data_IF_117620866876
#
_entry.id   IF_117620866876
#
_cell.length_a   1.000
_cell.length_b   1.000
_cell.length_c   1.000
_cell.angle_alpha   90.00
_cell.angle_beta   90.00
_cell.angle_gamma   90.00
#
_symmetry.space_group_name_H-M   'P 1'
#
loop_
_entity.id
_entity.type
_entity.pdbx_description
1 polymer ?
#
# COMPACT_ATOMS: atom_id res chain seq x y z
N UNK A 1 -17.06 -17.62 19.88
CA UNK A 1 -17.81 -15.88 19.64
C UNK A 1 -17.66 -15.86 18.15
N UNK A 2 -18.45 -15.03 17.06
CA UNK A 2 -18.06 -15.23 16.28
C UNK A 2 -17.09 -13.86 15.47
N UNK A 3 -16.27 -14.17 14.83
CA UNK A 3 -15.81 -12.76 14.23
C UNK A 3 -16.24 -12.50 13.03
N UNK A 4 -16.83 -10.79 13.03
CA UNK A 4 -16.91 -10.55 11.64
C UNK A 4 -15.88 -10.58 10.69
N UNK A 5 -16.04 -10.96 9.00
CA UNK A 5 -14.94 -11.11 8.33
C UNK A 5 -14.69 -10.25 7.77
N UNK A 6 -14.59 -8.87 8.44
CA UNK A 6 -13.61 -7.52 8.40
C UNK A 6 -12.69 -7.38 9.12
N UNK A 7 -11.78 -6.49 8.21
CA UNK A 7 -10.75 -5.79 8.75
C UNK A 7 -10.64 -4.76 9.40
N UNK A 8 -10.29 -4.28 11.02
CA UNK A 8 -10.81 -3.40 11.68
C UNK A 8 -12.29 -3.96 11.84
N UNK A 9 -13.33 -2.43 11.68
CA UNK A 9 -14.43 -2.37 12.68
C UNK A 9 -15.47 -2.21 11.78
N UNK A 10 -16.63 -2.85 11.61
CA UNK A 10 -17.74 -3.42 11.07
C UNK A 10 -18.56 -2.54 11.54
N UNK A 11 -19.79 -1.96 10.50
CA UNK A 11 -21.06 -1.13 10.87
C UNK A 11 -22.20 -1.75 10.09
N UNK A 12 -23.05 -1.60 11.30
CA UNK A 12 -24.18 -1.89 11.18
C UNK A 12 -25.03 -1.05 10.32
N UNK A 13 -25.01 -1.37 8.53
CA UNK A 13 -26.23 -0.14 7.99
C UNK A 13 -27.52 -0.32 7.87
N UNK A 14 -28.63 0.00 8.50
CA UNK A 14 -30.07 -0.22 8.28
C UNK A 14 -30.45 -0.04 7.23
N UNK A 15 -30.07 0.18 6.22
CA UNK A 15 -30.83 0.46 4.58
C UNK A 15 -30.18 -0.75 4.04
N UNK A 16 -28.90 -0.85 4.30
CA UNK A 16 -28.93 -2.43 3.37
C UNK A 16 -29.37 -3.64 4.53
N UNK A 17 -29.44 -3.67 5.80
CA UNK A 17 -30.17 -4.56 6.87
C UNK A 17 -29.17 -5.28 6.67
N UNK A 18 -27.52 -5.30 7.04
CA UNK A 18 -26.28 -5.82 6.87
C UNK A 18 -25.08 -5.14 7.71
N UNK A 19 -25.15 -5.85 8.02
CA UNK A 19 -23.09 -5.79 8.56
C UNK A 19 -22.19 -5.08 7.26
N UNK A 20 -21.38 -4.08 6.99
CA UNK A 20 -20.53 -3.57 6.38
C UNK A 20 -19.07 -3.55 6.74
N UNK A 21 -18.26 -3.26 6.41
CA UNK A 21 -16.64 -3.38 6.54
C UNK A 21 -15.55 -3.88 5.96
N UNK A 22 -14.62 -3.16 5.91
CA UNK A 22 -13.68 -3.48 5.06
C UNK A 22 -13.07 -5.04 4.85
N UNK A 23 -13.14 -5.55 3.47
CA UNK A 23 -12.52 -6.74 3.78
C UNK A 23 -11.23 -7.26 3.94
N UNK A 24 -11.02 -8.45 4.72
CA UNK A 24 -10.34 -9.05 5.77
C UNK A 24 -9.50 -10.04 4.56
N UNK A 25 -9.75 -10.14 3.81
CA UNK A 25 -9.41 -10.89 2.18
C UNK A 25 -7.98 -10.36 1.25
N UNK A 26 -7.20 -11.06 1.48
CA UNK A 26 -5.99 -10.43 0.77
C UNK A 26 -6.21 -10.29 -0.70
N UNK A 27 -7.36 -11.21 -1.46
CA UNK A 27 -7.56 -11.31 -3.10
C UNK A 27 -8.66 -10.02 -3.05
N UNK A 28 -8.93 -9.03 -2.11
CA UNK A 28 -9.91 -8.45 -1.87
C UNK A 28 -9.75 -7.17 -0.77
N UNK A 29 -8.81 -6.72 -0.81
CA UNK A 29 -7.68 -6.08 0.14
C UNK A 29 -8.43 -4.44 -0.79
N UNK A 30 -8.51 -3.60 0.27
CA UNK A 30 -9.58 -2.26 -0.30
C UNK A 30 -10.67 -2.24 -0.46
N UNK A 31 -11.61 -3.24 -1.26
CA UNK A 31 -12.96 -3.43 -1.18
C UNK A 31 -13.69 -3.91 -0.09
N UNK A 32 -15.13 -3.35 -0.14
CA UNK A 32 -16.13 -3.08 1.34
C UNK A 32 -16.74 -4.60 1.07
N UNK A 33 -16.86 -5.46 2.16
CA UNK A 33 -17.96 -6.48 1.67
C UNK A 33 -18.94 -6.14 3.07
N UNK A 34 -20.23 -6.87 2.75
CA UNK A 34 -21.57 -6.87 3.23
C UNK A 34 -21.34 -8.46 3.53
N UNK A 35 -21.95 -8.62 4.75
CA UNK A 35 -22.80 -10.05 5.34
C UNK A 35 -24.17 -9.65 6.18
N UNK A 36 -25.21 -10.54 5.98
CA UNK A 36 -25.92 -10.56 7.05
C UNK A 36 -26.27 -10.49 8.60
N UNK A 37 -27.06 -9.90 8.96
CA UNK A 37 -27.37 -10.32 10.64
C UNK A 37 -28.05 -11.77 10.74
N UNK A 38 -26.74 -12.50 11.82
CA UNK A 38 -26.97 -13.92 12.06
C UNK A 38 -28.42 -13.86 13.21
N UNK A 39 -29.14 -14.65 12.93
CA UNK A 39 -30.50 -15.15 13.33
C UNK A 39 -29.81 -15.41 14.80
N UNK A 40 -30.35 -14.68 16.46
CA UNK A 40 -29.85 -16.02 17.45
C UNK A 40 -31.00 -17.32 17.64
N UNK A 41 -31.55 -17.31 16.42
CA UNK A 41 -32.86 -18.49 16.90
C UNK A 41 -32.54 -19.93 16.72
N UNK A 42 -31.05 -20.31 15.66
CA UNK A 42 -30.95 -21.90 15.52
C UNK A 42 -30.26 -22.56 16.63
N UNK A 43 -31.30 -22.86 17.54
CA UNK A 43 -30.43 -23.92 18.54
C UNK A 43 -29.45 -25.41 18.14
N UNK A 44 -28.53 -24.71 16.98
CA UNK A 44 -27.66 -25.69 16.47
C UNK A 44 -26.16 -25.16 16.25
N UNK A 45 -25.27 -25.97 17.06
CA UNK A 45 -23.99 -25.70 17.74
C UNK A 45 -23.19 -25.21 16.60
N UNK A 46 -23.38 -24.77 15.43
CA UNK A 46 -22.37 -24.30 14.10
C UNK A 46 -23.06 -22.92 13.92
N UNK A 47 -22.57 -21.95 14.91
CA UNK A 47 -22.97 -20.37 14.26
C UNK A 47 -22.02 -20.10 12.80
N UNK A 48 -22.45 -20.51 11.87
CA UNK A 48 -21.81 -20.58 10.51
C UNK A 48 -21.35 -18.83 10.28
N UNK A 49 -20.64 -18.46 9.81
CA UNK A 49 -20.45 -16.99 9.78
C UNK A 49 -21.05 -17.20 8.23
N UNK A 50 -21.73 -15.59 8.66
CA UNK A 50 -22.80 -15.25 7.48
C UNK A 50 -21.72 -14.78 5.93
N UNK A 51 -22.11 -15.59 4.81
CA UNK A 51 -21.83 -15.83 3.71
C UNK A 51 -21.50 -13.91 3.37
N UNK A 52 -20.44 -13.70 2.88
CA UNK A 52 -19.72 -12.46 2.71
C UNK A 52 -19.95 -12.37 1.17
N UNK A 53 -20.72 -10.50 1.01
CA UNK A 53 -20.63 -10.35 -0.22
C UNK A 53 -19.37 -9.21 -0.69
N UNK A 54 -18.63 -9.40 -1.11
CA UNK A 54 -17.29 -8.80 -1.41
C UNK A 54 -17.49 -7.54 -2.64
N UNK A 55 -18.22 -6.19 -2.46
CA UNK A 55 -18.50 -5.55 -3.66
C UNK A 55 -17.29 -5.02 -4.18
N UNK A 56 -17.72 -4.81 -5.88
CA UNK A 56 -16.70 -4.51 -7.01
C UNK A 56 -16.04 -4.09 -7.22
N UNK A 57 -15.52 -2.80 -6.16
CA UNK A 57 -14.95 -1.14 -6.77
C UNK A 57 -14.15 -1.84 -5.25
N UNK A 58 -12.50 -1.65 -5.89
CA UNK A 58 -11.67 -1.06 -4.78
C UNK A 58 -11.24 0.11 -4.54
N UNK A 59 -11.38 0.28 -3.29
CA UNK A 59 -11.73 1.76 -2.37
C UNK A 59 -10.13 2.19 -2.16
N UNK A 60 -9.19 1.67 -2.47
CA UNK A 60 -7.71 2.33 -2.45
C UNK A 60 -7.58 3.17 -3.65
N UNK A 61 -6.42 3.69 -3.08
CA UNK A 61 -5.53 4.70 -4.53
C UNK A 61 -5.44 3.58 -5.47
N UNK A 62 -5.99 4.04 -6.70
CA UNK A 62 -5.07 3.04 -8.04
C UNK A 62 -4.20 4.26 -9.04
N UNK A 63 -3.64 5.39 -8.31
CA UNK A 63 -2.68 6.12 -8.38
C UNK A 63 -1.28 5.27 -8.32
N UNK A 64 -0.05 5.05 -9.52
CA UNK A 64 1.33 4.35 -9.32
C UNK A 64 1.87 4.94 -8.14
N UNK A 65 1.88 6.25 -8.01
CA UNK A 65 2.72 6.98 -7.28
C UNK A 65 2.80 7.02 -5.78
N UNK A 66 0.80 6.52 -5.11
CA UNK A 66 0.39 6.59 -4.10
C UNK A 66 0.32 5.63 -3.43
N UNK A 67 0.93 4.91 -2.59
CA UNK A 67 1.19 3.89 -2.03
C UNK A 67 0.49 3.75 -0.59
N UNK A 68 -0.55 2.38 -0.86
CA UNK A 68 -1.13 2.29 0.45
C UNK A 68 -0.04 1.69 1.82
N UNK A 69 -0.46 2.46 2.93
CA UNK A 69 -0.14 2.39 4.39
C UNK A 69 -0.91 1.61 5.28
N UNK A 70 -2.16 2.22 5.54
CA UNK A 70 -2.97 1.44 5.89
C UNK A 70 -4.34 2.21 6.01
N UNK A 71 -5.52 1.73 6.34
CA UNK A 71 -7.49 2.45 6.37
C UNK A 71 -8.11 1.98 7.40
N UNK A 72 -9.13 2.56 7.51
CA UNK A 72 -10.16 2.29 8.60
C UNK A 72 -11.47 3.30 7.84
N UNK A 73 -12.53 2.18 7.94
CA UNK A 73 -13.70 2.53 7.41
C UNK A 73 -14.43 2.98 8.71
N UNK A 74 -15.15 4.54 7.99
CA UNK A 74 -16.12 4.98 9.29
C UNK A 74 -17.27 5.61 8.76
N UNK A 75 -18.42 5.13 9.46
CA UNK A 75 -19.95 5.24 8.98
C UNK A 75 -20.09 7.35 9.18
N UNK A 76 -20.25 7.90 8.26
CA UNK A 76 -20.66 9.45 8.54
C UNK A 76 -22.53 9.64 8.41
N UNK A 77 -22.90 8.82 8.78
CA UNK A 77 -24.46 9.36 8.92
C UNK A 77 -25.53 8.98 7.61
N UNK A 78 -26.60 8.85 7.85
CA UNK A 78 -27.56 8.62 6.96
C UNK A 78 -27.61 8.36 5.65
N UNK A 79 -28.25 7.47 4.28
CA UNK A 79 -28.56 7.15 3.65
C UNK A 79 -27.19 6.56 2.98
N UNK A 80 -26.51 5.17 3.65
CA UNK A 80 -25.82 4.39 3.55
C UNK A 80 -24.00 4.91 3.59
N UNK A 81 -23.96 6.05 4.01
CA UNK A 81 -23.31 6.78 3.76
C UNK A 81 -21.93 6.66 4.59
N UNK A 82 -20.56 6.17 3.94
CA UNK A 82 -19.50 5.61 4.68
C UNK A 82 -18.01 6.52 4.05
N UNK A 83 -17.16 6.70 5.16
CA UNK A 83 -16.22 7.29 4.52
C UNK A 83 -14.77 6.65 5.00
N UNK A 84 -14.16 6.14 3.62
CA UNK A 84 -12.68 5.44 3.83
C UNK A 84 -11.90 6.45 4.34
N UNK A 85 -11.08 6.35 5.01
CA UNK A 85 -9.86 6.69 5.47
C UNK A 85 -9.12 5.91 5.08
N UNK A 86 -8.13 6.06 3.97
CA UNK A 86 -6.38 5.82 3.77
C UNK A 86 -5.63 6.36 4.01
N UNK A 87 -4.56 5.79 4.47
CA UNK A 87 -2.97 6.88 4.78
C UNK A 87 -1.93 6.06 3.53
N UNK A 88 -1.69 7.23 2.95
CA UNK A 88 -0.44 6.98 1.55
C UNK A 88 0.15 7.59 1.78
N UNK A 89 1.61 7.01 1.26
CA UNK A 89 2.54 8.21 1.04
C UNK A 89 2.87 8.13 -0.89
N UNK A 90 3.47 9.37 -1.09
CA UNK A 90 3.45 10.23 -2.43
C UNK A 90 5.25 9.88 -2.77
N UNK A 91 5.07 9.79 -3.51
CA UNK A 91 6.80 9.27 -3.80
C UNK A 91 6.57 10.79 -5.00
N UNK A 92 8.09 11.39 -4.47
CA UNK A 92 8.69 12.91 -5.08
C UNK A 92 9.17 13.12 -6.60
N UNK A 93 8.41 12.70 -7.65
CA UNK A 93 8.56 13.61 -9.08
C UNK A 93 10.14 13.34 -8.82
N UNK A 94 11.22 11.91 -9.70
CA UNK A 94 12.64 12.29 -9.64
C UNK A 94 12.39 13.10 -11.07
N UNK A 95 12.72 14.55 -10.71
CA UNK A 95 13.16 15.03 -12.29
C UNK A 95 14.24 14.63 -12.65
N UNK A 96 14.53 14.49 -14.11
CA UNK A 96 15.25 14.26 -15.13
C UNK A 96 16.48 14.54 -14.45
N UNK A 97 17.67 13.07 -14.17
CA UNK A 97 18.88 13.62 -14.22
C UNK A 97 19.33 14.23 -15.28
N UNK A 98 20.31 15.19 -15.96
CA UNK A 98 20.94 15.78 -17.07
C UNK A 98 21.60 14.67 -17.44
N UNK A 99 21.17 14.11 -18.64
CA UNK A 99 22.14 13.23 -19.67
C UNK A 99 23.19 13.98 -20.13
N UNK A 100 24.17 14.32 -19.71
CA UNK A 100 25.36 14.59 -20.22
C UNK A 100 25.99 13.90 -21.22
N UNK A 101 25.13 14.64 -22.09
CA UNK A 101 25.72 13.88 -24.05
C UNK A 101 27.09 14.52 -24.28
N UNK A 102 27.86 13.93 -24.26
CA UNK A 102 29.48 14.37 -24.67
C UNK A 102 29.20 14.02 -25.97
N UNK A 103 29.57 15.26 -27.07
CA UNK A 103 30.04 14.72 -28.47
C UNK A 103 31.54 14.35 -28.09
N UNK A 104 31.48 13.54 -29.40
CA UNK A 104 32.88 12.89 -30.06
C UNK A 104 33.82 14.38 -30.07
N UNK A 105 35.18 13.67 -29.85
CA UNK A 105 36.52 13.64 -30.41
C UNK A 105 37.20 12.79 -30.44
N UNK A 106 37.33 12.23 -31.48
CA UNK A 106 38.14 11.45 -32.46
C UNK A 106 39.85 12.09 -32.54
N UNK A 107 40.97 11.68 -31.94
CA UNK A 107 42.04 11.25 -33.00
C UNK A 107 43.48 11.08 -32.01
N UNK A 108 44.18 10.19 -32.86
CA UNK A 108 45.73 10.23 -32.01
C UNK A 108 46.40 9.62 -31.18
N UNK A 109 46.94 8.02 -31.88
CA UNK A 109 48.20 7.72 -31.32
C UNK A 109 49.24 8.30 -30.91
N UNK A 110 50.10 7.65 -30.32
CA UNK A 110 51.52 6.99 -30.29
C UNK A 110 51.57 6.68 -29.01
N UNK A 111 52.66 5.66 -28.54
CA UNK A 111 54.40 5.19 -28.03
C UNK A 111 54.03 5.12 -27.05
N UNK A 112 54.40 3.64 -27.46
CA UNK A 112 54.50 2.52 -25.66
C UNK A 112 56.39 3.27 -25.48
N UNK A 113 56.81 3.27 -24.37
CA UNK A 113 57.74 3.07 -23.60
C UNK A 113 57.28 2.62 -21.96
N UNK A 114 58.42 1.92 -21.20
CA UNK A 114 59.60 1.55 -21.22
C UNK A 114 59.39 0.26 -20.28
N UNK A 115 59.82 -1.05 -20.43
CA UNK A 115 61.03 -1.48 -20.24
C UNK A 115 61.53 -1.43 -19.28
N UNK A 116 61.18 -2.90 -18.82
CA UNK A 116 62.60 -3.17 -17.73
C UNK A 116 62.34 -4.86 -17.66
N UNK A 117 63.28 -5.69 -17.94
CA UNK A 117 63.29 -7.58 -18.05
C UNK A 117 63.66 -7.86 -16.80
N UNK A 118 63.42 -8.82 -16.33
CA UNK A 118 63.93 -9.64 -15.57
C UNK A 118 63.32 -10.92 -15.63
N UNK A 119 63.78 -12.58 -15.31
CA UNK A 119 63.55 -13.46 -16.06
C UNK A 119 63.38 -14.56 -14.79
N UNK A 120 62.76 -15.87 -15.26
CA UNK A 120 62.82 -17.07 -14.79
C UNK A 120 62.87 -17.48 -13.16
N UNK A 121 61.68 -18.01 -12.58
CA UNK A 121 62.16 -19.57 -12.20
C UNK A 121 60.54 -19.94 -12.28
N UNK A 122 60.21 -21.19 -12.55
CA UNK A 122 59.00 -22.52 -12.17
C UNK A 122 59.05 -22.53 -10.68
N UNK A 123 58.16 -22.36 -9.86
CA UNK A 123 57.81 -22.84 -8.64
C UNK A 123 56.54 -22.81 -8.20
N UNK A 124 55.62 -23.66 -7.56
CA UNK A 124 55.03 -24.12 -6.83
C UNK A 124 54.14 -23.25 -6.04
N UNK A 125 52.74 -23.47 -6.03
CA UNK A 125 51.45 -23.02 -5.30
C UNK A 125 52.34 -22.98 -3.19
N UNK A 126 51.83 -21.95 -2.93
CA UNK A 126 50.79 -22.25 -2.01
C UNK A 126 50.06 -20.61 -1.52
N UNK A 127 49.19 -20.41 -1.14
CA UNK A 127 48.35 -20.13 0.11
C UNK A 127 48.37 -17.92 0.30
N UNK A 128 47.07 -17.38 0.83
CA UNK A 128 47.14 -16.02 1.63
C UNK A 128 47.12 -14.95 0.74
N UNK A 129 45.98 -14.27 0.40
CA UNK A 129 45.99 -12.86 1.00
C UNK A 129 44.82 -12.62 1.26
N UNK A 130 44.65 -12.11 2.44
CA UNK A 130 43.21 -11.95 2.81
C UNK A 130 43.15 -10.16 2.21
N UNK A 131 41.82 -9.46 1.88
CA UNK A 131 41.46 -8.05 2.86
C UNK A 131 40.00 -7.83 1.76
N UNK A 132 39.47 -7.67 3.47
CA UNK A 132 38.10 -6.50 3.18
C UNK A 132 36.90 -6.69 1.61
N UNK A 133 35.79 -6.91 2.32
CA UNK A 133 35.04 -6.01 3.21
C UNK A 133 34.67 -4.39 2.77
N UNK A 134 33.15 -4.51 1.69
CA UNK A 134 32.83 -3.25 1.57
C UNK A 134 31.41 -3.88 1.59
N UNK A 135 30.30 -4.14 2.39
CA UNK A 135 29.28 -4.07 2.64
C UNK A 135 28.62 -2.99 1.56
N UNK A 136 27.95 -3.49 0.54
CA UNK A 136 27.08 -1.93 0.38
C UNK A 136 26.11 -1.69 1.12
N UNK A 137 26.41 -0.70 2.44
CA UNK A 137 25.35 -0.03 2.73
C UNK A 137 24.82 0.48 1.94
N UNK A 138 23.46 0.22 0.86
CA UNK A 138 22.81 0.82 0.28
C UNK A 138 22.11 2.16 1.96
N UNK A 139 22.84 3.33 1.94
CA UNK A 139 22.36 4.07 2.76
C UNK A 139 20.74 4.21 1.86
N UNK A 140 19.90 3.49 2.66
CA UNK A 140 17.96 4.33 2.21
C UNK A 140 18.50 5.41 2.55
N UNK A 141 18.61 6.39 1.66
CA UNK A 141 18.50 7.71 1.31
C UNK A 141 17.50 7.51 2.11
N UNK A 142 16.66 8.73 3.45
CA UNK A 142 15.48 8.83 4.04
C UNK A 142 14.55 9.33 2.94
N UNK A 143 14.25 8.76 2.03
CA UNK A 143 13.35 9.91 0.82
C UNK A 143 12.22 10.52 1.73
N UNK A 144 12.20 11.35 1.64
CA UNK A 144 10.81 12.42 2.60
C UNK A 144 10.11 12.18 1.95
N UNK A 145 9.10 11.32 2.18
CA UNK A 145 8.17 10.36 1.72
C UNK A 145 6.99 11.10 2.67
N UNK A 146 6.35 12.44 1.98
CA UNK A 146 5.03 12.76 2.24
C UNK A 146 3.88 11.84 2.32
N UNK A 147 3.17 12.12 3.70
CA UNK A 147 1.97 11.24 3.80
C UNK A 147 1.31 11.88 3.79
N UNK A 148 0.38 11.19 3.27
CA UNK A 148 -1.26 11.63 2.89
C UNK A 148 -2.22 10.96 3.38
N UNK A 149 -3.64 11.53 4.15
CA UNK A 149 -4.55 11.01 4.40
C UNK A 149 -5.61 11.43 3.26
N UNK A 150 -6.07 10.03 2.76
CA UNK A 150 -7.36 9.98 1.73
C UNK A 150 -8.54 9.87 1.88
N UNK A 151 -9.40 10.96 2.38
CA UNK A 151 -10.74 10.47 2.52
C UNK A 151 -11.97 10.00 1.36
N UNK A 152 -12.27 9.08 1.24
CA UNK A 152 -13.27 8.36 0.09
C UNK A 152 -14.08 8.68 0.35
N UNK A 153 -15.40 9.67 1.16
CA UNK A 153 -16.95 9.52 0.75
C UNK A 153 -17.62 8.88 0.05
N UNK A 154 -18.35 7.72 -0.03
CA UNK A 154 -19.69 7.29 -1.06
C UNK A 154 -20.64 6.70 -0.26
N UNK A 155 -21.96 6.49 -0.78
CA UNK A 155 -22.75 5.46 -0.16
C UNK A 155 -22.67 4.13 -0.90
N UNK A 156 -22.96 3.01 0.12
CA UNK A 156 -23.45 2.28 -0.07
C UNK A 156 -24.71 1.58 -0.76
N UNK A 157 -25.13 0.80 -1.70
CA UNK A 157 -26.52 0.29 -2.14
C UNK A 157 -25.85 -1.23 -2.73
N UNK A 158 -27.16 -1.97 -2.96
CA UNK A 158 -27.07 -3.02 -3.33
C UNK A 158 -27.89 -2.50 -5.06
N UNK A 159 -27.20 -3.43 -6.23
CA UNK A 159 -27.45 -3.05 -7.34
C UNK A 159 -28.74 -4.15 -7.84
N UNK A 160 -29.24 -4.34 -9.08
CA UNK A 160 -30.37 -5.13 -8.76
C UNK A 160 -30.12 -6.61 -9.29
N UNK A 161 -29.01 -6.57 -9.09
CA UNK A 161 -28.51 -8.22 -9.19
C UNK A 161 -28.31 -8.71 -7.57
N UNK A 162 -28.31 -7.76 -6.61
CA UNK A 162 -27.35 -8.27 -5.29
C UNK A 162 -26.68 -7.82 -5.32
N UNK A 163 -25.33 -7.18 -6.13
CA UNK A 163 -23.87 -7.17 -5.44
C UNK A 163 -23.82 -5.46 -4.73
N UNK A 164 -23.16 -5.94 -3.84
CA UNK A 164 -22.89 -5.07 -3.19
C UNK A 164 -22.03 -3.84 -4.22
N UNK A 165 -22.33 -2.28 -4.22
CA UNK A 165 -21.56 -1.46 -4.99
C UNK A 165 -21.75 0.03 -4.16
N UNK A 166 -20.58 0.59 -4.33
CA UNK A 166 -20.77 2.08 -4.34
C UNK A 166 -21.97 3.37 -4.76
N UNK A 167 -22.39 4.00 -4.69
CA UNK A 167 -23.03 5.13 -5.17
C UNK A 167 -22.07 5.61 -6.77
N UNK A 168 -23.33 6.86 -7.11
CA UNK A 168 -22.61 6.83 -8.92
C UNK A 168 -21.62 8.42 -8.15
N UNK A 169 -21.75 9.02 -6.74
CA UNK A 169 -21.20 10.29 -6.21
C UNK A 169 -20.20 9.25 -4.80
N UNK A 170 -18.87 9.28 -5.95
CA UNK A 170 -17.51 9.22 -4.71
C UNK A 170 -17.06 11.02 -4.65
N UNK A 171 -16.62 11.29 -3.30
CA UNK A 171 -15.70 12.32 -3.37
C UNK A 171 -14.18 11.87 -2.35
N UNK A 172 -13.16 12.46 -3.23
CA UNK A 172 -12.09 12.00 -2.51
C UNK A 172 -11.59 13.22 -2.35
N UNK A 173 -10.51 13.56 -1.24
CA UNK A 173 -9.87 14.45 -0.66
C UNK A 173 -8.59 14.03 0.16
N UNK A 174 -7.58 14.96 -0.13
CA UNK A 174 -6.54 14.64 0.35
C UNK A 174 -5.90 15.67 1.71
N UNK A 175 -5.69 15.40 2.52
CA UNK A 175 -4.49 16.38 3.85
C UNK A 175 -3.66 15.60 4.11
N UNK A 176 -2.21 16.68 4.01
CA UNK A 176 -0.83 16.25 4.66
C UNK A 176 -0.72 15.64 6.07
N UNK A 177 -0.53 14.59 6.48
CA UNK A 177 -0.03 14.47 7.69
C UNK A 177 1.52 14.89 7.81
N UNK A 178 1.13 15.43 9.63
CA UNK A 178 3.20 15.88 10.18
C UNK A 178 3.49 14.30 10.15
N UNK A 179 5.11 14.56 10.02
CA UNK A 179 6.20 13.36 10.00
C UNK A 179 6.14 12.98 11.27
N UNK A 180 5.65 13.03 12.41
CA UNK A 180 5.63 12.72 13.53
C UNK A 180 4.87 11.64 14.26
N UNK A 181 4.03 11.31 13.15
CA UNK A 181 2.91 10.15 13.39
C UNK A 181 3.67 8.75 13.23
N UNK A 182 3.18 8.34 14.42
CA UNK A 182 3.42 7.04 14.84
C UNK A 182 3.32 5.79 13.87
N UNK A 183 3.98 5.40 13.23
CA UNK A 183 3.58 4.29 12.58
C UNK A 183 2.22 3.39 13.13
N UNK A 184 1.81 3.06 14.07
CA UNK A 184 0.90 2.43 14.43
C UNK A 184 -0.26 3.08 14.44
N UNK A 185 -0.56 4.65 13.82
CA UNK A 185 -1.40 5.78 13.74
C UNK A 185 -1.82 5.82 12.35
N UNK A 186 -0.57 5.28 11.35
CA UNK A 186 -0.79 4.75 10.00
C UNK A 186 -1.70 3.94 9.57
N UNK A 187 -1.47 2.48 10.63
CA UNK A 187 -2.00 1.74 10.00
C UNK A 187 -3.43 1.19 9.90
N UNK A 188 -4.06 1.98 11.47
CA UNK A 188 -5.46 2.63 11.56
C UNK A 188 -6.02 3.50 11.62
N UNK A 189 -5.63 4.42 10.98
CA UNK A 189 -6.17 5.83 10.95
C UNK A 189 -7.40 6.21 11.82
N UNK A 190 -7.68 7.09 12.59
CA UNK A 190 -8.67 7.40 13.63
C UNK A 190 -9.44 9.07 13.26
N UNK A 191 -10.50 8.86 12.98
CA UNK A 191 -11.29 10.34 12.87
C UNK A 191 -12.08 10.45 13.49
N UNK A 192 -12.70 10.95 14.11
CA UNK A 192 -13.47 11.22 15.73
C UNK A 192 -14.60 12.53 15.22
N UNK A 193 -14.22 13.20 14.09
CA UNK A 193 -15.62 14.29 13.43
C UNK A 193 -15.59 13.88 11.97
N UNK A 194 -16.48 14.03 11.33
CA UNK A 194 -16.53 13.78 9.91
C UNK A 194 -18.02 14.05 9.47
#
# INVERSE_FOLDING_TARGET
>A
MWQLPFTGRGYFDPELDAWVGLSAQLDTIGHICSCDVVSTNSGTSHQQCPAMKVGKENLFSEFPDERHIGATLVYTGGESKLCLLEVIYMQADSADKPTESDEKNEDFDDGLNNTYSNETTVGEAADSDEMNEYSADEVDEEQDHKRFLRLTTFSLRYDRNGDLRTGNSRRVRYYSLPQEVNDSMLEYPVAFWM
#
